data_IF_923448225583
#
_entry.id   IF_923448225583
#
_cell.length_a   1.000
_cell.length_b   1.000
_cell.length_c   1.000
_cell.angle_alpha   90.00
_cell.angle_beta   90.00
_cell.angle_gamma   90.00
#
_symmetry.space_group_name_H-M   'P 1'
#
loop_
_entity.id
_entity.type
_entity.pdbx_description
1 polymer ?
#
# COMPACT_ATOMS: atom_id res chain seq x y z
N UNK A 1 3.64 8.05 -21.25
CA UNK A 1 4.31 8.61 -22.49
C UNK A 1 4.31 10.39 -21.46
N UNK A 2 3.74 11.30 -20.74
CA UNK A 2 4.53 12.44 -20.40
C UNK A 2 5.70 11.99 -19.85
N UNK A 3 6.26 10.95 -18.77
CA UNK A 3 7.54 10.57 -18.57
C UNK A 3 8.34 10.27 -19.31
N UNK A 4 7.88 9.17 -20.41
CA UNK A 4 9.05 9.15 -21.11
C UNK A 4 9.46 10.52 -21.68
N UNK A 5 8.86 11.26 -22.21
CA UNK A 5 9.58 12.56 -22.57
C UNK A 5 10.48 13.50 -21.71
N UNK A 6 9.62 13.34 -20.46
CA UNK A 6 10.45 14.04 -19.28
C UNK A 6 11.69 13.69 -18.68
N UNK A 7 11.56 12.32 -18.75
CA UNK A 7 12.76 11.98 -17.96
C UNK A 7 13.97 11.11 -19.53
N UNK A 8 13.65 12.11 -20.48
CA UNK A 8 14.22 10.98 -21.83
C UNK A 8 14.08 9.58 -22.06
N UNK A 9 13.18 8.76 -22.16
CA UNK A 9 13.13 7.34 -21.62
C UNK A 9 12.73 6.45 -22.62
N UNK A 10 13.02 5.52 -23.44
CA UNK A 10 12.31 5.13 -24.10
C UNK A 10 10.91 4.24 -23.67
N UNK A 11 10.20 4.67 -24.65
CA UNK A 11 8.64 4.38 -23.93
C UNK A 11 8.66 3.42 -23.66
N UNK A 12 9.14 2.29 -24.47
CA UNK A 12 8.59 0.71 -24.46
C UNK A 12 9.22 0.11 -22.76
N UNK A 13 10.12 0.86 -22.32
CA UNK A 13 11.13 0.77 -21.22
C UNK A 13 9.58 1.00 -19.85
N UNK A 14 9.43 2.29 -20.29
CA UNK A 14 8.40 3.07 -19.26
C UNK A 14 7.26 1.98 -19.11
N UNK A 15 6.77 1.95 -20.11
CA UNK A 15 5.59 0.84 -20.34
C UNK A 15 5.96 -0.37 -19.46
N UNK A 16 7.27 -0.83 -20.17
CA UNK A 16 7.75 -2.33 -19.38
C UNK A 16 7.44 -1.83 -17.60
N UNK A 17 8.20 -1.01 -17.46
CA UNK A 17 8.55 -0.71 -16.06
C UNK A 17 7.03 -0.34 -15.06
N UNK A 18 6.18 -0.06 -15.75
CA UNK A 18 4.51 0.20 -15.34
C UNK A 18 3.90 -1.24 -15.04
N UNK A 19 3.79 -2.14 -15.64
CA UNK A 19 3.70 -3.50 -15.61
C UNK A 19 4.21 -4.19 -14.83
N UNK A 20 3.36 -5.20 -14.05
CA UNK A 20 3.50 -6.51 -13.71
C UNK A 20 4.52 -7.56 -14.53
N UNK A 21 5.49 -8.19 -14.50
CA UNK A 21 6.64 -9.32 -15.07
C UNK A 21 5.41 -10.01 -15.59
N UNK A 22 5.59 -10.94 -17.02
CA UNK A 22 4.83 -11.62 -17.08
C UNK A 22 3.75 -11.01 -18.30
N UNK A 23 3.33 -9.67 -18.41
CA UNK A 23 2.42 -9.32 -19.09
C UNK A 23 3.17 -8.44 -20.05
N UNK A 24 2.91 -9.07 -21.75
CA UNK A 24 3.39 -8.43 -22.59
C UNK A 24 2.21 -7.56 -22.90
N UNK A 25 2.67 -6.30 -23.56
CA UNK A 25 1.61 -5.60 -24.65
C UNK A 25 1.93 -6.18 -26.01
N UNK A 26 1.00 -7.36 -26.06
CA UNK A 26 0.79 -7.63 -28.37
C UNK A 26 0.25 -6.53 -28.29
N UNK A 27 0.71 -5.63 -29.69
CA UNK A 27 -0.39 -5.09 -30.59
C UNK A 27 -1.20 -6.03 -31.27
N UNK A 28 -2.04 -6.63 -31.69
CA UNK A 28 -2.56 -7.23 -32.49
C UNK A 28 -2.91 -6.29 -33.91
N UNK A 29 -2.20 -6.58 -34.79
CA UNK A 29 -2.39 -5.85 -36.28
C UNK A 29 -3.45 -7.18 -36.45
N UNK A 30 -5.01 -6.51 -36.11
CA UNK A 30 -6.26 -7.01 -36.86
C UNK A 30 -7.10 -6.50 -37.36
N UNK A 31 -7.46 -6.31 -38.86
CA UNK A 31 -8.23 -5.32 -39.56
C UNK A 31 -9.47 -5.27 -39.23
N UNK A 32 -9.90 -5.06 -38.05
CA UNK A 32 -11.51 -4.80 -37.58
C UNK A 32 -11.44 -3.91 -36.39
N UNK A 33 -12.47 -2.84 -36.71
CA UNK A 33 -12.43 -1.81 -35.95
C UNK A 33 -12.56 -2.06 -34.30
N UNK A 34 -12.71 -2.94 -33.89
CA UNK A 34 -12.31 -3.24 -32.39
C UNK A 34 -11.38 -3.70 -31.67
N UNK A 35 -10.13 -3.42 -32.48
CA UNK A 35 -8.87 -4.10 -32.01
C UNK A 35 -8.25 -2.62 -30.62
N UNK A 36 -9.05 -3.31 -29.89
CA UNK A 36 -8.64 -2.58 -28.43
C UNK A 36 -7.15 -3.16 -28.09
N UNK A 37 -6.26 -2.80 -27.76
CA UNK A 37 -5.26 -3.42 -27.50
C UNK A 37 -5.66 -4.94 -26.14
N UNK A 38 -5.41 -5.74 -26.32
CA UNK A 38 -5.44 -6.90 -25.69
C UNK A 38 -4.12 -6.97 -25.03
N UNK A 39 -4.33 -6.94 -23.74
CA UNK A 39 -3.19 -7.42 -22.75
C UNK A 39 -2.85 -8.82 -22.79
N UNK A 40 -2.22 -9.63 -23.12
CA UNK A 40 -1.67 -11.02 -22.74
C UNK A 40 -0.83 -11.47 -21.83
N UNK A 41 -0.78 -12.63 -21.58
CA UNK A 41 0.27 -12.98 -20.09
C UNK A 41 0.19 -12.18 -18.93
N UNK A 42 0.69 -12.45 -18.42
CA UNK A 42 0.56 -12.63 -16.56
C UNK A 42 1.35 -13.91 -15.91
N UNK A 43 1.95 -14.38 -14.90
CA UNK A 43 1.50 -15.25 -14.04
C UNK A 43 0.34 -15.51 -13.90
N UNK A 44 0.43 -17.76 -13.74
CA UNK A 44 -0.57 -17.99 -13.73
C UNK A 44 -1.07 -17.87 -12.31
N UNK A 45 -2.40 -17.69 -12.76
CA UNK A 45 -3.24 -17.55 -11.65
C UNK A 45 -3.39 -18.65 -10.63
N UNK A 46 -3.02 -18.55 -9.34
CA UNK A 46 -3.27 -19.35 -8.23
C UNK A 46 -4.81 -20.21 -8.09
N UNK A 47 -5.54 -21.07 -8.48
CA UNK A 47 -6.40 -21.98 -8.26
C UNK A 47 -6.04 -22.68 -6.87
N UNK A 48 -7.17 -22.36 -6.43
CA UNK A 48 -7.41 -23.90 -5.18
C UNK A 48 -8.60 -24.53 -5.70
N UNK A 49 -9.30 -26.18 -5.72
CA UNK A 49 -10.12 -26.38 -5.73
C UNK A 49 -10.94 -26.68 -4.57
N UNK A 50 -12.15 -25.66 -5.07
CA UNK A 50 -12.94 -26.12 -3.76
C UNK A 50 -14.08 -27.03 -4.22
N UNK A 51 -14.09 -27.45 -2.88
CA UNK A 51 -15.01 -28.39 -2.73
C UNK A 51 -16.68 -27.87 -2.46
N UNK A 52 -17.94 -28.59 -2.44
CA UNK A 52 -19.23 -28.32 -2.11
C UNK A 52 -19.81 -29.71 -2.10
N UNK A 53 -21.05 -29.90 -0.85
CA UNK A 53 -21.61 -30.89 -1.21
C UNK A 53 -22.77 -30.61 -2.58
N UNK A 54 -23.41 -31.86 -3.60
CA UNK A 54 -23.79 -31.55 -4.56
C UNK A 54 -25.56 -30.72 -3.98
N UNK A 55 -26.11 -29.94 -5.41
CA UNK A 55 -27.30 -29.96 -4.70
C UNK A 55 -28.56 -31.68 -5.02
N UNK A 56 -27.48 -31.77 -6.02
CA UNK A 56 -29.08 -33.28 -6.14
C UNK A 56 -28.21 -34.57 -5.64
N UNK A 57 -27.56 -34.82 -4.74
CA UNK A 57 -26.81 -35.68 -4.26
C UNK A 57 -27.57 -36.77 -4.39
N UNK A 58 -26.86 -38.49 -4.86
CA UNK A 58 -27.47 -39.09 -5.10
C UNK A 58 -28.34 -40.39 -4.03
N UNK A 59 -28.89 -40.77 -4.53
CA UNK A 59 -29.98 -41.54 -3.49
C UNK A 59 -29.13 -42.84 -3.19
N UNK A 60 -27.70 -43.09 -2.70
CA UNK A 60 -26.88 -44.48 -2.45
C UNK A 60 -25.86 -43.72 -0.86
N UNK A 61 -25.91 -45.28 -0.23
CA UNK A 61 -25.64 -45.24 0.75
C UNK A 61 -24.48 -44.60 1.42
N UNK A 62 -24.32 -43.54 1.99
CA UNK A 62 -23.48 -43.16 2.13
C UNK A 62 -21.99 -42.89 2.39
N UNK A 63 -20.88 -43.01 1.72
CA UNK A 63 -19.82 -43.45 2.05
C UNK A 63 -18.94 -43.77 3.89
N UNK A 64 -18.83 -44.60 4.45
CA UNK A 64 -18.91 -44.74 5.59
C UNK A 64 -17.52 -44.24 5.69
N UNK A 65 -17.23 -44.24 7.05
CA UNK A 65 -15.27 -43.71 7.85
C UNK A 65 -15.30 -42.00 7.44
N UNK A 66 -13.88 -41.70 6.84
CA UNK A 66 -13.38 -40.41 6.64
C UNK A 66 -14.17 -39.75 5.59
N UNK A 67 -15.02 -40.78 4.59
CA UNK A 67 -15.80 -39.81 3.50
C UNK A 67 -16.93 -39.19 3.99
N UNK A 68 -17.41 -39.74 4.89
CA UNK A 68 -19.07 -39.49 5.84
C UNK A 68 -18.65 -38.26 6.73
N UNK A 69 -17.40 -38.23 7.08
CA UNK A 69 -16.63 -37.37 7.98
C UNK A 69 -16.45 -35.85 7.47
N UNK A 70 -16.32 -36.02 5.60
CA UNK A 70 -15.76 -34.72 5.18
C UNK A 70 -17.43 -34.42 4.70
N UNK A 71 -18.29 -35.06 4.19
CA UNK A 71 -19.52 -34.90 3.99
C UNK A 71 -20.49 -33.78 5.20
N UNK A 72 -20.10 -34.76 6.32
CA UNK A 72 -20.74 -33.55 7.41
C UNK A 72 -20.24 -32.12 7.60
N UNK A 73 -18.98 -32.58 7.41
CA UNK A 73 -17.92 -30.71 7.30
C UNK A 73 -18.35 -29.63 6.35
N UNK A 74 -18.35 -30.10 5.43
CA UNK A 74 -18.99 -29.78 3.95
C UNK A 74 -20.23 -29.40 3.78
N UNK A 75 -21.25 -29.83 4.53
CA UNK A 75 -23.02 -29.90 4.67
C UNK A 75 -23.31 -28.65 5.82
N UNK A 76 -21.71 -28.69 7.06
CA UNK A 76 -21.89 -27.50 8.31
C UNK A 76 -21.04 -25.95 7.28
N UNK A 77 -19.94 -26.72 6.84
CA UNK A 77 -19.26 -25.39 6.48
C UNK A 77 -19.42 -24.70 4.85
N UNK A 78 -20.41 -25.60 4.36
CA UNK A 78 -21.29 -25.20 2.75
C UNK A 78 -19.73 -25.24 2.11
N UNK A 79 -18.86 -25.39 2.10
CA UNK A 79 -17.62 -25.34 1.03
C UNK A 79 -16.57 -25.53 1.49
N UNK A 80 -15.32 -26.08 1.40
CA UNK A 80 -14.03 -25.84 1.82
C UNK A 80 -13.24 -26.19 0.86
N UNK A 81 -12.03 -25.78 0.72
CA UNK A 81 -10.68 -25.58 -0.12
C UNK A 81 -10.25 -26.92 -0.14
N UNK A 82 -9.08 -27.55 -0.87
CA UNK A 82 -8.58 -28.68 -0.81
C UNK A 82 -7.59 -28.46 0.08
N UNK A 83 -7.06 -27.06 0.33
CA UNK A 83 -5.85 -27.08 1.76
C UNK A 83 -6.40 -27.24 3.26
N UNK A 84 -7.85 -26.93 3.60
CA UNK A 84 -8.50 -26.89 4.52
C UNK A 84 -8.96 -28.10 4.75
N UNK A 85 -9.43 -29.47 3.79
CA UNK A 85 -9.70 -30.14 4.24
C UNK A 85 -8.24 -31.45 4.24
N UNK A 86 -7.61 -30.83 3.38
CA UNK A 86 -6.24 -31.71 4.15
C UNK A 86 -5.67 -31.24 5.72
N UNK A 87 -5.86 -29.79 5.78
CA UNK A 87 -5.37 -29.67 7.26
C UNK A 87 -6.21 -30.21 7.93
N UNK A 88 -7.73 -30.55 8.36
CA UNK A 88 -8.57 -31.40 8.95
C UNK A 88 -8.27 -32.60 8.85
N UNK A 89 -8.76 -33.19 8.03
CA UNK A 89 -8.48 -34.33 7.76
C UNK A 89 -7.38 -35.59 6.97
N UNK A 90 -6.19 -34.56 7.46
CA UNK A 90 -4.77 -35.34 6.65
C UNK A 90 -4.58 -35.66 5.09
N UNK A 91 -4.19 -36.55 4.18
CA UNK A 91 -4.32 -37.14 3.20
C UNK A 91 -5.76 -37.75 2.98
N UNK A 92 -7.01 -36.96 2.53
CA UNK A 92 -7.78 -36.75 2.00
C UNK A 92 -8.26 -37.11 0.45
N UNK A 93 -7.17 -36.69 -0.51
CA UNK A 93 -7.37 -36.61 -2.20
C UNK A 93 -8.32 -38.04 -2.38
N UNK A 94 -7.96 -39.65 -2.08
CA UNK A 94 -8.62 -40.26 -2.37
C UNK A 94 -10.16 -40.28 -2.15
N UNK A 95 -10.71 -39.90 -0.76
CA UNK A 95 -12.20 -39.59 -0.59
C UNK A 95 -12.57 -38.74 -1.43
N UNK A 96 -12.24 -37.84 -1.66
CA UNK A 96 -12.67 -36.36 -2.48
C UNK A 96 -12.60 -37.05 -3.94
N UNK A 97 -11.87 -38.00 -4.68
CA UNK A 97 -11.80 -38.21 -5.49
C UNK A 97 -13.27 -39.11 -5.48
N UNK A 98 -13.36 -39.95 -4.91
CA UNK A 98 -14.48 -40.87 -4.85
C UNK A 98 -15.73 -40.24 -4.71
N UNK A 99 -16.03 -39.55 -3.78
CA UNK A 99 -17.18 -38.30 -3.29
C UNK A 99 -17.33 -38.04 -5.07
N UNK A 100 -16.71 -37.17 -5.43
CA UNK A 100 -16.83 -36.75 -6.35
C UNK A 100 -17.23 -37.52 -7.75
N UNK A 101 -16.60 -38.97 -8.03
CA UNK A 101 -16.74 -39.62 -8.80
C UNK A 101 -18.39 -40.51 -8.19
N UNK A 102 -18.66 -40.44 -7.11
CA UNK A 102 -20.24 -40.82 -6.60
C UNK A 102 -21.09 -39.65 -6.84
N UNK A 103 -20.79 -38.52 -7.08
CA UNK A 103 -21.80 -37.09 -7.14
C UNK A 103 -22.12 -36.85 -5.71
N UNK A 104 -21.77 -37.25 -4.36
CA UNK A 104 -21.99 -36.26 -3.48
C UNK A 104 -21.72 -35.08 -3.20
N UNK A 105 -20.35 -35.21 -3.57
CA UNK A 105 -19.42 -33.74 -3.73
C UNK A 105 -18.93 -33.11 -5.31
N UNK A 106 -19.31 -31.62 -5.67
CA UNK A 106 -18.78 -31.30 -6.73
C UNK A 106 -17.58 -30.41 -6.13
N UNK A 107 -16.84 -30.08 -7.72
CA UNK A 107 -15.34 -29.46 -7.37
C UNK A 107 -15.62 -28.71 -8.35
N UNK A 108 -15.02 -27.36 -7.89
CA UNK A 108 -14.64 -26.42 -8.89
C UNK A 108 -13.41 -25.52 -8.83
N UNK A 109 -12.39 -25.29 -9.60
CA UNK A 109 -11.43 -24.61 -9.75
C UNK A 109 -11.77 -23.39 -9.25
N UNK A 110 -11.45 -22.75 -8.01
CA UNK A 110 -11.51 -21.66 -7.37
C UNK A 110 -10.01 -20.46 -7.67
N UNK A 111 -10.25 -19.29 -8.25
CA UNK A 111 -9.68 -18.26 -8.30
C UNK A 111 -9.04 -17.71 -6.57
N UNK A 112 -7.57 -18.21 -5.99
CA UNK A 112 -6.95 -17.80 -4.61
C UNK A 112 -6.51 -16.63 -4.84
N UNK A 113 -6.38 -15.33 -3.91
CA UNK A 113 -5.11 -14.41 -4.18
C UNK A 113 -4.58 -15.06 -3.17
N UNK A 114 -3.04 -14.64 -3.38
CA UNK A 114 -1.87 -14.57 -2.97
C UNK A 114 -1.79 -13.70 -1.64
N UNK A 115 -2.91 -13.53 -0.68
CA UNK A 115 -2.79 -12.19 0.17
C UNK A 115 -2.04 -13.00 1.72
N UNK A 116 -0.87 -12.41 2.01
CA UNK A 116 0.02 -12.63 3.06
C UNK A 116 -0.47 -12.17 4.45
N UNK A 117 -1.54 -11.19 4.62
CA UNK A 117 -2.33 -10.92 5.20
C UNK A 117 -3.45 -11.41 5.55
N UNK A 118 -3.97 -12.53 4.74
CA UNK A 118 -5.91 -12.75 4.76
C UNK A 118 -5.89 -13.62 6.26
N UNK A 119 -4.99 -14.60 7.35
CA UNK A 119 -5.02 -14.97 8.62
C UNK A 119 -4.82 -14.35 9.25
N UNK A 120 -4.93 -12.62 9.39
CA UNK A 120 -4.84 -12.03 10.76
C UNK A 120 -6.09 -11.12 10.50
N UNK A 121 -6.48 -11.71 12.01
CA UNK A 121 -8.07 -10.90 12.49
C UNK A 121 -7.56 -9.97 12.96
N UNK A 122 -7.98 -8.42 12.46
CA UNK A 122 -7.98 -7.45 12.74
C UNK A 122 -9.24 -6.70 13.11
N UNK A 123 -8.81 -6.09 14.64
CA UNK A 123 -9.81 -5.60 15.03
C UNK A 123 -10.23 -4.02 14.82
N UNK A 124 -11.28 -3.81 14.74
CA UNK A 124 -11.91 -2.35 13.70
C UNK A 124 -11.31 -1.25 15.11
N UNK A 125 -10.66 -0.45 14.43
CA UNK A 125 -10.59 0.97 14.87
C UNK A 125 -11.72 1.76 14.87
N UNK A 126 -11.94 2.94 15.55
CA UNK A 126 -12.97 4.18 15.07
C UNK A 126 -11.88 5.47 14.57
N UNK A 127 -12.40 5.76 14.02
CA UNK A 127 -11.70 7.67 13.98
C UNK A 127 -11.51 8.25 15.04
N UNK A 128 -9.83 8.72 15.17
CA UNK A 128 -9.50 9.47 16.34
C UNK A 128 -10.49 11.25 16.45
N UNK A 129 -10.35 11.57 17.55
CA UNK A 129 -10.58 12.68 17.41
C UNK A 129 -9.84 14.00 17.17
N UNK A 130 -10.14 14.50 16.49
CA UNK A 130 -8.84 15.56 15.23
C UNK A 130 -8.66 16.92 16.44
N UNK A 131 -7.34 17.07 16.24
CA UNK A 131 -7.14 18.67 17.29
C UNK A 131 -8.01 19.52 16.08
N UNK A 132 -7.60 21.09 16.37
CA UNK A 132 -8.23 21.89 15.57
C UNK A 132 -7.62 22.19 14.07
N UNK A 133 -5.88 22.05 14.45
CA UNK A 133 -5.13 21.91 13.18
C UNK A 133 -5.67 20.76 12.09
N UNK A 134 -5.62 19.44 13.06
CA UNK A 134 -5.63 18.31 11.77
C UNK A 134 -7.22 18.42 11.33
N UNK A 135 -8.06 19.00 11.94
CA UNK A 135 -9.37 19.06 11.85
C UNK A 135 -9.69 20.07 10.38
N UNK A 136 -8.94 21.25 10.60
CA UNK A 136 -9.16 22.32 9.35
C UNK A 136 -8.32 21.44 8.15
N UNK A 137 -7.14 20.68 8.49
CA UNK A 137 -6.43 20.11 7.36
C UNK A 137 -7.45 19.32 6.71
N UNK A 138 -8.23 18.41 7.39
CA UNK A 138 -9.07 17.28 6.73
C UNK A 138 -9.89 17.74 5.80
N UNK A 139 -11.07 18.89 6.12
CA UNK A 139 -11.96 19.82 5.85
C UNK A 139 -11.43 20.59 4.66
N UNK A 140 -10.16 21.03 4.41
CA UNK A 140 -9.73 21.92 3.57
C UNK A 140 -8.92 21.01 2.36
N UNK A 141 -8.35 19.39 2.61
CA UNK A 141 -8.49 18.74 1.22
C UNK A 141 -9.82 17.98 1.43
N UNK A 142 -10.77 17.62 1.61
CA UNK A 142 -12.03 16.90 1.48
C UNK A 142 -12.81 17.88 1.09
N UNK A 143 -13.30 19.27 1.27
CA UNK A 143 -13.12 20.08 -0.22
C UNK A 143 -13.07 20.42 -1.10
N UNK A 144 -11.47 19.88 -1.43
CA UNK A 144 -11.08 19.96 -2.66
C UNK A 144 -11.40 19.08 -3.16
N UNK A 145 -11.00 17.89 -2.59
CA UNK A 145 -11.81 16.15 -3.51
C UNK A 145 -12.92 16.40 -3.63
N UNK A 146 -14.23 17.18 -3.44
CA UNK A 146 -15.23 17.11 -3.69
C UNK A 146 -15.22 17.94 -4.65
N UNK A 147 -14.41 18.57 -4.95
CA UNK A 147 -14.54 19.60 -6.07
C UNK A 147 -14.28 18.76 -7.53
N UNK A 148 -13.79 17.40 -7.66
CA UNK A 148 -12.99 16.77 -8.63
C UNK A 148 -12.20 17.33 -9.36
N UNK A 149 -11.05 18.56 -8.80
CA UNK A 149 -10.43 18.77 -9.95
C UNK A 149 -8.77 18.65 -9.11
N UNK A 150 -7.61 18.93 -9.81
CA UNK A 150 -6.71 18.42 -9.14
C UNK A 150 -6.29 20.17 -8.44
N UNK A 151 -6.33 19.62 -6.89
CA UNK A 151 -5.29 20.58 -5.99
C UNK A 151 -4.15 20.03 -5.33
N UNK A 152 -3.07 20.22 -5.34
CA UNK A 152 -1.86 20.10 -4.28
C UNK A 152 -1.40 20.53 -3.60
N UNK A 153 -1.44 19.89 -2.29
CA UNK A 153 -1.04 20.28 -1.26
C UNK A 153 0.11 20.28 -0.44
N UNK A 154 1.17 20.81 0.45
CA UNK A 154 2.00 20.64 1.49
C UNK A 154 1.64 20.08 2.79
N UNK A 155 1.47 19.02 2.77
CA UNK A 155 0.54 18.53 4.55
C UNK A 155 1.99 18.39 5.58
N UNK A 156 2.34 19.68 5.89
CA UNK A 156 3.62 20.13 6.85
C UNK A 156 3.22 20.08 8.46
N UNK A 157 3.66 18.61 8.94
CA UNK A 157 3.40 18.58 10.28
C UNK A 157 4.52 17.80 11.09
N UNK A 158 4.73 18.25 12.02
CA UNK A 158 5.98 17.59 13.00
C UNK A 158 5.68 16.55 13.77
N UNK A 159 7.14 15.69 14.16
CA UNK A 159 6.51 14.21 13.81
C UNK A 159 6.07 14.08 15.32
N UNK A 160 4.82 13.35 14.97
CA UNK A 160 3.94 12.99 16.10
C UNK A 160 2.54 13.63 15.89
N UNK A 161 2.63 14.78 14.97
CA UNK A 161 1.28 15.91 14.91
C UNK A 161 0.10 15.15 14.09
N UNK A 162 0.59 13.41 13.53
CA UNK A 162 -1.18 12.95 13.64
C UNK A 162 -1.44 13.00 11.95
N UNK A 163 -0.36 13.46 10.79
CA UNK A 163 -0.72 13.53 9.32
C UNK A 163 -1.29 12.37 8.90
N UNK A 164 -0.91 10.93 9.54
CA UNK A 164 -1.42 9.83 8.94
C UNK A 164 -2.86 10.13 9.32
N UNK A 165 -3.60 10.51 10.93
CA UNK A 165 -5.06 10.30 10.58
C UNK A 165 -5.70 11.34 10.07
N UNK A 166 -5.08 12.51 9.26
CA UNK A 166 -5.98 13.08 8.05
C UNK A 166 -5.97 12.46 7.15
N UNK A 167 -4.99 11.85 6.96
CA UNK A 167 -5.13 11.20 5.55
C UNK A 167 -6.39 9.73 5.80
N UNK A 168 -6.33 9.03 7.00
CA UNK A 168 -7.62 8.19 6.93
C UNK A 168 -8.57 8.91 7.09
N UNK A 169 -9.50 10.05 7.58
CA UNK A 169 -10.18 10.17 7.48
C UNK A 169 -10.54 10.88 6.29
N UNK A 170 -9.90 11.09 5.69
CA UNK A 170 -9.84 11.85 4.06
C UNK A 170 -10.25 10.97 3.50
N UNK A 171 -9.23 9.68 3.24
CA UNK A 171 -9.99 8.15 2.37
C UNK A 171 -11.19 8.12 3.03
N UNK A 172 -12.13 7.71 4.50
CA UNK A 172 -12.97 7.28 4.63
C UNK A 172 -13.92 8.19 3.74
N UNK A 173 -13.86 9.75 3.85
CA UNK A 173 -14.84 10.68 3.00
C UNK A 173 -15.17 9.83 1.66
N UNK A 174 -13.55 9.92 0.89
CA UNK A 174 -13.72 9.93 -0.69
C UNK A 174 -14.26 8.70 -1.13
N UNK A 175 -13.95 7.45 -0.11
CA UNK A 175 -14.85 5.90 -0.55
C UNK A 175 -15.78 6.29 -0.55
N UNK A 176 -16.90 7.04 0.35
CA UNK A 176 -18.39 7.27 0.25
C UNK A 176 -18.75 7.97 -0.84
N UNK A 177 -17.84 8.42 -1.30
CA UNK A 177 -18.18 9.21 -2.88
C UNK A 177 -17.55 8.34 -3.96
N UNK A 178 -17.26 6.83 -3.66
CA UNK A 178 -16.96 6.07 -4.71
C UNK A 178 -15.38 6.09 -5.38
N UNK A 179 -14.72 6.80 -4.93
CA UNK A 179 -13.45 7.17 -5.59
C UNK A 179 -12.30 6.24 -4.67
N UNK A 180 -11.04 6.41 -5.42
CA UNK A 180 -10.27 5.54 -4.96
C UNK A 180 -8.78 6.47 -4.37
N UNK A 181 -8.36 5.62 -3.27
CA UNK A 181 -7.13 6.43 -2.74
C UNK A 181 -5.35 5.42 -3.00
N UNK A 182 -4.40 6.31 -4.11
CA UNK A 182 -3.20 5.82 -3.98
C UNK A 182 -2.43 6.87 -2.60
N UNK A 183 -1.57 5.20 -1.88
CA UNK A 183 -1.12 6.05 -0.72
C UNK A 183 0.06 5.41 -0.45
N UNK A 184 1.08 6.42 -1.34
CA UNK A 184 2.34 5.97 -1.39
C UNK A 184 2.86 6.46 -0.28
N UNK A 185 4.37 5.26 -0.07
CA UNK A 185 4.73 5.61 1.68
C UNK A 185 6.30 4.79 1.14
N UNK A 186 7.46 5.45 1.58
CA UNK A 186 9.01 5.04 1.67
C UNK A 186 9.12 3.24 1.91
N UNK A 187 9.35 2.99 1.00
CA UNK A 187 9.80 1.25 1.32
C UNK A 187 9.96 0.79 2.58
N UNK A 188 10.93 1.62 3.34
CA UNK A 188 11.09 0.87 4.53
C UNK A 188 9.98 1.40 5.90
N UNK A 189 9.21 2.37 5.35
CA UNK A 189 7.91 2.94 5.99
C UNK A 189 6.76 2.03 6.11
N UNK A 190 6.60 1.10 4.51
CA UNK A 190 5.60 0.50 4.13
C UNK A 190 5.64 -1.22 5.39
N UNK A 191 5.30 -0.58 6.89
CA UNK A 191 5.57 -1.95 7.78
C UNK A 191 4.27 -2.46 7.69
N UNK A 192 4.44 -3.53 8.44
CA UNK A 192 3.11 -4.75 8.25
C UNK A 192 2.40 -3.68 9.51
N UNK A 193 2.64 -2.90 10.36
CA UNK A 193 2.23 -1.79 11.53
C UNK A 193 1.71 -0.85 10.59
N UNK A 194 1.84 -0.34 9.46
CA UNK A 194 1.49 0.80 8.64
C UNK A 194 0.17 0.22 7.67
N UNK A 195 0.27 -1.44 7.74
CA UNK A 195 -0.78 -1.74 6.71
C UNK A 195 -2.15 -2.29 7.32
N UNK A 196 -1.56 -2.35 8.51
CA UNK A 196 -2.85 -3.08 9.50
C UNK A 196 -3.38 -1.86 10.03
N UNK A 197 -2.63 -0.85 10.39
CA UNK A 197 -3.63 0.06 11.03
C UNK A 197 -4.27 0.62 10.03
N UNK A 198 -4.69 0.77 8.43
CA UNK A 198 -5.06 0.85 6.98
C UNK A 198 -6.03 -0.51 7.58
N UNK A 199 -5.79 -1.63 7.70
CA UNK A 199 -7.14 -2.57 7.67
C UNK A 199 -7.94 -2.94 8.81
N UNK A 200 -7.46 -2.07 10.25
CA UNK A 200 -8.58 -1.49 11.12
C UNK A 200 -9.66 -0.87 10.39
N UNK A 201 -8.90 0.48 10.01
CA UNK A 201 -9.84 1.41 9.49
C UNK A 201 -10.78 1.30 8.46
N UNK A 202 -10.50 0.25 7.32
CA UNK A 202 -11.20 0.44 6.33
C UNK A 202 -11.69 -1.31 6.18
N UNK A 203 -13.16 -1.61 5.94
CA UNK A 203 -13.63 -3.09 5.72
C UNK A 203 -13.44 -2.94 4.26
N UNK A 204 -13.13 -1.96 2.75
CA UNK A 204 -13.14 -2.74 1.75
C UNK A 204 -11.67 -3.28 1.69
N UNK A 205 -11.39 -3.65 0.23
CA UNK A 205 -10.11 -3.92 -0.49
C UNK A 205 -9.01 -3.09 0.01
N UNK A 206 -8.03 -3.22 -0.08
CA UNK A 206 -6.78 -3.03 0.09
C UNK A 206 -5.97 -3.48 -0.54
N UNK A 207 -5.36 -3.23 -1.60
CA UNK A 207 -3.84 -3.31 -2.49
C UNK A 207 -2.77 -3.06 -1.69
N UNK A 208 -1.75 -3.70 -1.13
CA UNK A 208 -0.40 -3.19 -0.71
C UNK A 208 0.71 -3.83 -2.44
N UNK A 209 1.60 -2.98 -2.54
CA UNK A 209 2.52 -2.67 -3.36
C UNK A 209 4.01 -2.57 -3.62
N UNK A 210 5.03 -3.31 -3.08
CA UNK A 210 6.47 -3.61 -2.83
C UNK A 210 6.91 -4.69 -3.58
N UNK A 211 8.15 -3.89 -3.52
CA UNK A 211 9.26 -5.07 -3.84
C UNK A 211 9.55 -6.27 -3.73
N UNK A 212 9.41 -6.91 -2.51
CA UNK A 212 9.32 -7.74 -1.78
C UNK A 212 8.27 -8.81 -2.37
N UNK A 213 7.00 -8.15 -2.74
CA UNK A 213 6.53 -9.16 -3.79
C UNK A 213 6.60 -10.30 -4.34
N UNK A 214 6.74 -11.11 -5.01
CA UNK A 214 6.65 -12.27 -5.84
C UNK A 214 6.07 -11.67 -7.18
N UNK A 215 6.46 -11.83 -8.61
CA UNK A 215 5.91 -11.66 -9.59
C UNK A 215 4.58 -12.09 -9.41
N UNK A 216 4.56 -13.39 -8.84
CA UNK A 216 2.74 -14.10 -8.87
C UNK A 216 2.31 -13.10 -7.79
N UNK A 217 2.17 -12.29 -6.88
CA UNK A 217 1.43 -11.62 -6.10
C UNK A 217 1.36 -10.64 -6.49
N UNK A 218 2.37 -9.26 -7.28
CA UNK A 218 2.04 -8.69 -7.93
C UNK A 218 1.36 -8.81 -8.75
N UNK A 219 1.01 -9.99 -9.94
CA UNK A 219 0.22 -9.50 -10.88
C UNK A 219 -1.05 -10.09 -9.84
N UNK A 220 -1.34 -10.62 -9.15
CA UNK A 220 -2.89 -10.67 -8.49
C UNK A 220 -2.81 -9.82 -7.66
N UNK A 221 -2.23 -8.91 -7.19
CA UNK A 221 -2.84 -7.24 -7.13
C UNK A 221 -3.07 -6.47 -7.70
N UNK A 222 -2.33 -6.32 -8.79
CA UNK A 222 -2.69 -5.69 -10.04
C UNK A 222 -3.45 -5.92 -10.74
N UNK A 223 -4.24 -7.56 -10.39
CA UNK A 223 -5.34 -7.53 -11.27
C UNK A 223 -6.63 -6.93 -10.20
N UNK A 224 -6.58 -7.34 -8.81
CA UNK A 224 -7.54 -7.09 -8.01
C UNK A 224 -7.63 -5.09 -8.14
N UNK A 225 -6.73 -4.52 -8.85
CA UNK A 225 -7.08 -3.06 -8.44
C UNK A 225 -7.47 -2.71 -10.00
N UNK A 226 -7.18 -3.70 -10.80
CA UNK A 226 -7.78 -3.04 -12.36
C UNK A 226 -9.23 -3.58 -12.19
N UNK A 227 -9.42 -4.59 -11.41
CA UNK A 227 -10.90 -5.38 -11.32
C UNK A 227 -11.88 -4.25 -10.15
N UNK A 228 -11.54 -3.32 -9.68
CA UNK A 228 -12.13 -2.20 -8.83
C UNK A 228 -12.52 -2.81 -7.41
N UNK A 229 -11.59 -4.41 -7.34
CA UNK A 229 -11.65 -5.27 -5.91
C UNK A 229 -11.00 -4.31 -4.49
N UNK A 230 -9.78 -3.56 -5.41
CA UNK A 230 -9.22 -3.09 -4.14
C UNK A 230 -9.38 -1.35 -4.17
N UNK A 231 -10.15 -0.41 -3.97
CA UNK A 231 -10.41 0.43 -3.63
C UNK A 231 -9.12 1.62 -3.29
N UNK A 232 -8.46 0.82 -2.06
CA UNK A 232 -7.17 1.47 -1.58
C UNK A 232 -5.91 0.76 -1.95
N UNK A 233 -5.12 1.60 -2.52
CA UNK A 233 -3.62 1.01 -3.01
C UNK A 233 -2.69 1.88 -2.07
N UNK A 234 -1.58 0.99 -1.52
CA UNK A 234 -0.82 1.22 -0.28
C UNK A 234 0.19 0.53 -0.84
N UNK A 235 1.33 1.43 -1.35
CA UNK A 235 3.02 0.97 -1.91
C UNK A 235 4.48 1.66 -1.95
N UNK A 236 5.24 1.59 -2.32
CA UNK A 236 6.40 2.00 -2.54
C UNK A 236 6.32 2.72 -3.80
N UNK A 237 7.32 3.16 -4.43
CA UNK A 237 7.87 3.81 -5.23
C UNK A 237 6.87 3.01 -6.61
N UNK A 238 6.71 1.91 -6.88
CA UNK A 238 6.37 1.40 -8.07
C UNK A 238 5.04 1.49 -8.23
N UNK A 239 4.11 1.25 -6.99
CA UNK A 239 3.17 2.12 -6.55
C UNK A 239 1.98 3.00 -7.29
N UNK A 240 2.85 3.87 -7.80
CA UNK A 240 2.52 5.20 -8.53
C UNK A 240 1.92 4.47 -9.91
N UNK A 241 2.40 3.76 -10.57
CA UNK A 241 1.75 2.68 -11.79
C UNK A 241 0.58 2.29 -11.81
N UNK A 242 0.14 1.35 -10.27
CA UNK A 242 -1.15 0.78 -10.23
C UNK A 242 -2.17 1.31 -11.14
N UNK A 243 -3.01 -0.14 -11.51
CA UNK A 243 -4.54 0.86 -12.46
C UNK A 243 -5.32 0.90 -12.11
N UNK A 244 -5.17 2.25 -11.01
CA UNK A 244 -6.25 2.64 -10.18
C UNK A 244 -6.96 3.43 -10.36
N UNK A 245 -8.59 3.24 -10.97
CA UNK A 245 -9.58 3.94 -11.45
C UNK A 245 -10.38 5.37 -10.96
N UNK A 246 -10.97 6.13 -11.01
CA UNK A 246 -11.60 6.86 -10.17
C UNK A 246 -10.44 7.86 -8.93
N UNK A 247 -9.14 8.36 -9.07
CA UNK A 247 -8.48 8.55 -8.30
C UNK A 247 -9.04 10.16 -7.33
N UNK A 248 -9.37 9.72 -6.03
CA UNK A 248 -9.75 11.14 -5.44
C UNK A 248 -8.63 11.77 -4.72
N UNK A 249 -7.60 10.93 -4.38
CA UNK A 249 -6.70 11.03 -3.62
C UNK A 249 -5.58 10.77 -3.71
N UNK A 250 -3.90 11.33 -3.83
CA UNK A 250 -3.14 10.87 -3.94
C UNK A 250 -1.89 10.88 -3.04
N UNK A 251 -1.92 10.31 -1.74
CA UNK A 251 -0.53 10.92 -0.53
C UNK A 251 0.57 10.16 -0.85
N UNK A 252 1.47 11.09 -0.45
CA UNK A 252 2.93 10.95 -0.60
C UNK A 252 3.28 11.07 0.62
N UNK A 253 3.36 9.95 1.38
CA UNK A 253 4.00 10.38 2.95
C UNK A 253 5.47 10.21 2.67
N UNK A 254 5.92 10.82 3.99
CA UNK A 254 7.26 11.64 3.93
C UNK A 254 7.94 11.88 2.86
N UNK A 255 7.72 12.66 1.96
CA UNK A 255 7.60 13.29 0.70
C UNK A 255 9.34 13.51 0.72
N UNK A 256 10.10 14.49 1.54
CA UNK A 256 11.55 14.25 1.25
C UNK A 256 12.20 13.09 1.26
N UNK A 257 11.79 11.73 1.18
CA UNK A 257 12.84 10.81 1.70
C UNK A 257 13.12 10.05 -0.04
N UNK A 258 14.20 9.94 0.07
CA UNK A 258 15.35 9.81 -1.30
C UNK A 258 14.75 8.57 -1.68
N UNK A 259 14.11 7.24 -1.46
CA UNK A 259 13.59 6.28 -1.78
C UNK A 259 12.67 6.73 -2.99
N UNK A 260 11.68 7.71 -3.23
CA UNK A 260 11.08 8.22 -4.05
C UNK A 260 11.72 8.26 -5.49
N UNK A 261 12.82 8.77 -5.59
CA UNK A 261 13.59 8.62 -7.01
C UNK A 261 14.56 7.13 -7.22
N UNK A 262 13.83 6.72 -8.56
CA UNK A 262 14.91 5.51 -9.05
C UNK A 262 16.15 5.99 -9.60
N UNK A 263 17.02 4.76 -9.07
CA UNK A 263 17.96 4.90 -9.36
C UNK A 263 18.77 4.61 -10.93
N UNK A 264 17.88 3.22 -11.03
CA UNK A 264 18.70 2.50 -12.49
C UNK A 264 17.73 1.98 -13.66
N UNK A 265 17.77 1.98 -14.91
CA UNK A 265 16.99 1.96 -15.76
C UNK A 265 16.08 3.15 -15.66
N UNK A 266 14.90 2.92 -16.05
CA UNK A 266 13.94 4.19 -16.18
C UNK A 266 13.89 4.84 -14.37
N UNK A 267 14.87 5.61 -14.52
CA UNK A 267 15.07 7.27 -13.60
C UNK A 267 14.00 8.31 -12.85
N UNK A 268 12.99 7.84 -12.93
CA UNK A 268 11.70 8.61 -12.61
C UNK A 268 11.73 8.99 -11.03
N UNK A 269 10.89 9.92 -10.55
CA UNK A 269 10.64 10.27 -9.43
C UNK A 269 9.21 9.98 -9.17
N UNK A 270 8.86 9.06 -8.46
CA UNK A 270 7.27 8.64 -7.98
C UNK A 270 6.15 10.33 -7.26
N UNK A 271 7.11 10.66 -6.46
CA UNK A 271 6.43 11.91 -5.81
C UNK A 271 5.79 13.14 -7.07
N UNK A 272 6.92 13.41 -8.39
CA UNK A 272 6.73 14.06 -9.33
C UNK A 272 5.74 13.58 -10.13
N UNK A 273 5.70 12.59 -9.87
CA UNK A 273 4.79 11.50 -11.02
C UNK A 273 3.86 11.24 -10.00
N UNK A 274 3.69 11.38 -8.70
CA UNK A 274 2.31 11.77 -7.92
C UNK A 274 1.52 13.51 -8.10
N UNK A 275 1.85 14.32 -8.39
CA UNK A 275 1.46 15.41 -8.90
C UNK A 275 1.03 15.52 -10.38
N UNK A 276 1.90 14.99 -10.92
CA UNK A 276 1.51 14.82 -12.93
C UNK A 276 -0.08 13.94 -13.03
N UNK A 277 -0.15 12.39 -12.11
CA UNK A 277 -1.15 11.54 -11.93
C UNK A 277 -1.72 12.74 -11.69
N UNK A 278 -2.30 13.44 -10.73
CA UNK A 278 -3.00 14.09 -9.76
C UNK A 278 -3.68 14.61 -10.78
N UNK A 279 -2.52 15.56 -11.77
CA UNK A 279 -3.13 16.69 -12.48
C UNK A 279 -4.00 15.62 -13.52
N UNK A 280 -3.70 14.60 -14.26
CA UNK A 280 -4.29 13.86 -15.30
C UNK A 280 -5.47 13.58 -14.48
N UNK A 281 -5.83 12.65 -13.73
CA UNK A 281 -6.95 12.10 -13.10
C UNK A 281 -7.68 13.49 -11.97
N UNK A 282 -7.23 14.07 -12.12
CA UNK A 282 -8.02 15.58 -11.48
C UNK A 282 -8.57 15.10 -9.68
N UNK A 283 -7.47 14.54 -9.53
CA UNK A 283 -7.27 14.35 -8.24
C UNK A 283 -6.42 15.30 -6.57
N UNK A 284 -7.30 15.16 -5.71
CA UNK A 284 -6.21 15.20 -4.49
C UNK A 284 -4.83 15.11 -4.02
N UNK A 285 -3.80 15.53 -4.07
CA UNK A 285 -2.50 15.29 -4.17
C UNK A 285 -1.98 15.46 -2.74
N UNK A 286 -1.75 15.10 -2.10
CA UNK A 286 -0.92 15.32 -0.51
C UNK A 286 0.29 14.95 -0.50
N UNK A 287 0.83 16.17 -0.23
CA UNK A 287 2.74 15.65 -0.04
C UNK A 287 2.87 15.69 1.65
N UNK A 288 2.80 14.74 2.12
CA UNK A 288 2.99 14.73 3.51
C UNK A 288 4.03 14.58 3.94
N UNK A 289 4.84 15.52 5.15
CA UNK A 289 6.09 15.39 5.79
C UNK A 289 6.49 16.27 6.94
N UNK A 290 7.36 16.08 7.86
CA UNK A 290 8.06 16.88 8.86
C UNK A 290 9.22 17.61 8.38
N UNK A 291 9.42 17.44 7.62
CA UNK A 291 10.97 17.97 6.94
C UNK A 291 10.73 18.82 5.44
N UNK A 292 10.25 19.06 4.81
CA UNK A 292 9.63 19.40 3.54
C UNK A 292 11.75 19.57 2.71
N UNK A 293 11.22 18.70 1.19
CA UNK A 293 12.21 18.99 0.17
C UNK A 293 12.52 20.78 0.10
N UNK A 294 13.50 21.57 0.09
CA UNK A 294 13.80 22.91 -0.21
C UNK A 294 12.41 23.58 -1.54
N UNK A 295 12.60 22.32 -2.53
CA UNK A 295 11.99 22.81 -3.70
C UNK A 295 10.24 22.44 -3.42
N UNK A 296 10.01 21.39 -2.53
CA UNK A 296 8.64 21.71 -2.04
C UNK A 296 7.99 22.65 -1.17
N UNK A 297 8.88 23.38 -0.20
CA UNK A 297 8.88 24.35 1.05
C UNK A 297 8.40 25.31 -0.40
N UNK A 298 9.28 25.82 -1.38
CA UNK A 298 9.29 26.98 -2.21
C UNK A 298 8.39 27.04 -2.97
N UNK A 299 8.05 25.65 -3.50
CA UNK A 299 6.59 25.59 -4.04
C UNK A 299 4.95 26.14 -3.93
N UNK A 300 5.11 25.43 -2.13
CA UNK A 300 4.22 26.03 -0.94
C UNK A 300 3.91 27.57 -0.59
N UNK A 301 5.39 28.33 -0.45
CA UNK A 301 5.76 29.34 -0.13
C UNK A 301 4.89 30.54 -1.44
N UNK A 302 5.43 30.04 -2.59
CA UNK A 302 5.08 30.37 -3.97
C UNK A 302 3.70 30.18 -4.29
N UNK A 303 2.82 29.89 -3.81
CA UNK A 303 1.42 29.68 -4.26
C UNK A 303 1.01 28.70 -5.25
N UNK A 304 2.38 27.58 -5.45
CA UNK A 304 2.09 26.51 -6.18
C UNK A 304 1.58 24.95 -5.73
N UNK A 305 1.77 25.17 -4.47
CA UNK A 305 0.90 24.03 -3.78
C UNK A 305 0.26 24.89 -2.56
N UNK A 306 -0.67 24.54 -1.87
CA UNK A 306 -1.20 24.73 -0.90
C UNK A 306 -0.91 24.17 0.47
N UNK A 307 -0.13 25.00 1.31
CA UNK A 307 0.45 24.71 2.43
C UNK A 307 -1.00 24.58 4.06
N UNK A 308 -0.74 23.03 4.29
CA UNK A 308 -1.57 23.23 5.82
C UNK A 308 -0.60 22.51 6.44
N UNK A 309 -0.68 23.58 7.76
CA UNK A 309 0.05 23.31 8.96
C UNK A 309 -0.40 22.80 9.95
N UNK A 310 0.67 21.57 10.62
CA UNK A 310 0.38 20.71 11.62
C UNK A 310 1.17 21.02 12.63
N UNK A 311 1.57 22.17 13.65
CA UNK A 311 2.86 22.69 14.32
C UNK A 311 2.57 21.39 15.67
N UNK A 312 1.60 20.72 15.97
CA UNK A 312 1.79 20.72 16.98
C UNK A 312 1.46 19.11 17.21
N UNK A 313 2.08 18.68 18.24
CA UNK A 313 2.34 16.77 18.15
C UNK A 313 0.90 16.93 18.54
N UNK A 314 0.55 15.25 18.72
CA UNK A 314 -0.70 15.24 18.95
C UNK A 314 -0.53 14.76 20.35
N UNK A 315 -2.19 15.19 21.08
CA UNK A 315 -2.02 15.05 22.99
C UNK A 315 -0.75 16.23 23.90
N UNK A 316 -0.66 17.23 23.16
CA UNK A 316 -0.50 18.59 23.49
C UNK A 316 0.95 18.10 24.24
N UNK A 317 2.05 17.01 23.49
CA UNK A 317 3.36 16.46 24.01
C UNK A 317 4.17 17.40 23.55
N UNK A 318 5.18 17.88 24.27
CA UNK A 318 5.94 19.28 24.33
C UNK A 318 6.69 18.20 22.89
N UNK A 319 7.68 19.83 22.65
CA UNK A 319 9.10 19.64 21.93
C UNK A 319 10.45 19.39 22.31
N UNK A 320 10.87 18.32 21.94
CA UNK A 320 12.39 17.85 22.68
C UNK A 320 13.08 18.65 23.09
N UNK A 321 13.86 19.16 23.96
CA UNK A 321 14.57 20.08 24.26
C UNK A 321 16.05 19.83 23.47
N UNK A 322 16.34 20.45 22.36
CA UNK A 322 17.94 20.61 22.08
C UNK A 322 19.16 22.00 22.89
N UNK A 323 20.60 21.14 22.80
CA UNK A 323 21.39 21.72 22.72
C UNK A 323 22.27 22.01 21.77
N UNK A 324 22.57 23.30 21.66
CA UNK A 324 23.59 22.74 20.73
C UNK A 324 25.09 23.30 21.36
N UNK A 325 25.93 22.48 21.83
CA UNK A 325 27.10 22.51 22.04
C UNK A 325 28.37 23.01 20.84
N UNK A 326 29.01 23.97 21.58
CA UNK A 326 30.52 25.13 20.71
C UNK A 326 31.72 24.02 20.43
N UNK A 327 32.19 23.57 19.61
CA UNK A 327 33.11 22.48 19.08
C UNK A 327 34.37 23.46 18.67
N UNK A 328 34.15 24.89 18.39
CA UNK A 328 35.49 26.18 18.51
C UNK A 328 36.28 25.89 19.31
N UNK A 329 37.35 25.43 18.69
CA UNK A 329 38.87 25.25 19.44
C UNK A 329 39.28 24.36 20.20
N UNK A 330 37.99 23.31 19.98
CA UNK A 330 37.98 22.13 20.26
C UNK A 330 38.59 20.68 19.10
N UNK A 331 39.80 20.97 18.34
CA UNK A 331 40.27 19.91 17.38
C UNK A 331 40.61 18.56 17.59
N UNK A 332 40.04 17.49 17.30
CA UNK A 332 40.77 16.04 17.62
C UNK A 332 39.81 15.36 18.17
N UNK A 333 38.68 16.41 18.72
CA UNK A 333 37.70 15.68 20.08
C UNK A 333 36.69 14.95 18.97
N UNK A 334 36.02 13.34 18.92
CA UNK A 334 35.47 13.22 18.19
C UNK A 334 33.97 13.46 19.08
N UNK A 335 33.93 13.41 20.41
CA UNK A 335 33.16 13.12 20.94
C UNK A 335 33.09 14.99 22.17
N UNK A 336 32.44 16.07 22.39
CA UNK A 336 32.94 16.77 23.23
C UNK A 336 32.44 15.87 24.35
N UNK A 337 33.33 16.88 25.91
CA UNK A 337 32.69 16.03 26.85
C UNK A 337 31.34 16.70 27.77
N UNK A 338 30.37 17.20 27.61
CA UNK A 338 29.18 17.34 27.56
C UNK A 338 28.12 16.78 26.83
N UNK A 339 28.78 16.43 25.68
CA UNK A 339 27.70 14.66 25.01
C UNK A 339 28.38 13.91 25.41
N UNK A 340 29.73 13.22 26.01
CA UNK A 340 30.15 12.20 26.75
C UNK A 340 29.42 11.75 27.96
N UNK A 341 29.69 12.83 28.96
CA UNK A 341 28.27 12.96 30.46
C UNK A 341 27.10 12.79 30.02
N UNK A 342 26.43 13.27 28.89
CA UNK A 342 25.21 12.86 28.81
C UNK A 342 24.67 11.86 28.18
N UNK A 343 25.57 10.98 27.07
CA UNK A 343 25.55 9.72 26.98
C UNK A 343 25.70 8.58 27.70
N UNK A 344 26.96 8.78 28.82
CA UNK A 344 27.23 7.66 30.15
C UNK A 344 26.02 8.34 30.69
N UNK A 345 25.40 9.70 31.29
CA UNK A 345 24.22 9.34 32.02
C UNK A 345 22.99 8.49 31.91
N UNK A 346 22.90 8.65 30.37
CA UNK A 346 21.49 8.27 29.79
C UNK A 346 21.77 6.19 29.87
N UNK A 347 22.76 6.06 29.35
CA UNK A 347 23.27 4.57 29.80
C UNK A 347 23.18 3.95 31.19
N UNK A 348 23.85 4.82 31.78
CA UNK A 348 23.60 4.47 33.51
C UNK A 348 22.03 4.33 33.52
N UNK A 349 20.90 5.17 33.50
CA UNK A 349 19.76 5.26 33.64
C UNK A 349 18.97 3.69 32.70
N UNK A 350 19.91 3.07 31.72
CA UNK A 350 19.49 1.91 31.34
C UNK A 350 18.77 2.45 29.79
N UNK A 351 18.75 3.76 29.65
CA UNK A 351 18.18 4.29 28.37
C UNK A 351 19.08 4.09 27.04
N UNK A 352 18.65 4.24 26.04
CA UNK A 352 19.67 3.71 24.56
C UNK A 352 20.18 5.51 24.15
N UNK A 353 21.02 5.72 23.60
CA UNK A 353 21.63 6.51 22.68
C UNK A 353 21.37 6.29 21.76
N UNK A 354 20.68 6.81 20.34
CA UNK A 354 21.47 7.07 18.97
C UNK A 354 22.30 8.26 18.55
N UNK A 355 23.79 7.86 18.36
CA UNK A 355 24.39 8.43 17.84
C UNK A 355 24.42 8.92 16.09
N UNK A 356 24.28 10.11 15.33
CA UNK A 356 24.53 10.38 13.79
C UNK A 356 25.59 10.59 13.62
N UNK A 357 26.13 10.43 12.40
CA UNK A 357 27.27 10.24 11.82
C UNK A 357 27.13 10.47 9.93
N UNK A 358 27.81 11.43 9.52
CA UNK A 358 28.18 11.78 8.16
C UNK A 358 27.78 10.12 7.49
N UNK A 359 27.30 10.21 6.26
CA UNK A 359 26.85 8.79 5.63
C UNK A 359 28.48 8.54 4.50
N UNK A 360 29.17 7.04 4.98
CA UNK A 360 30.60 6.73 4.29
C UNK A 360 30.76 7.24 3.61
N UNK A 361 31.86 7.84 3.16
CA UNK A 361 32.60 8.48 1.82
C UNK A 361 31.97 9.86 1.53
N UNK A 362 31.54 10.65 2.54
CA UNK A 362 31.04 11.85 2.19
C UNK A 362 32.48 12.90 2.53
N UNK A 363 32.62 13.25 1.29
CA UNK A 363 33.99 14.63 0.91
C UNK A 363 33.78 15.71 1.05
#
# INVERSE_FOLDING_TARGET
RWAAAYYLHPLGEVIKAALPAGINVQSRRGSSADAGDAMAGGKAVRTETVYRVSTDPPVVEVPRGKSSLILSHLNNAGEATAAELRGIFADCAPQLRRLRELGFVESEAREVYRDPFREEVVTPDAPLVLNAGQAAARDRIVAAVDTGRFVPFLLHGVTGSGKTEVYLQTIAHLLEAGRTALVLVPEIALTPQLVNRFRRRFRCGIAVLHSGLSDGERYDEWRRIRRGEAPIVIGARSAIFAPLERIGMIVVDEEHESSYKQSEGFRYNARDLALVRGKMEKACVVLGTATPQVTTWHAATTGKLELLSLPERVNGLPMPRAEVIDARGRKGDAILPPLAEAIAANLANGGQTLVFLNRRGFA
#
